data_IF_479743995791
#
_entry.id   IF_479743995791
#
_cell.length_a   1.000
_cell.length_b   1.000
_cell.length_c   1.000
_cell.angle_alpha   90.00
_cell.angle_beta   90.00
_cell.angle_gamma   90.00
#
_symmetry.space_group_name_H-M   'P 1'
#
loop_
_entity.id
_entity.type
_entity.pdbx_description
1 polymer ?
#
# COMPACT_ATOMS: atom_id res chain seq x y z
N UNK A 1 38.39 93.85 -19.47
CA UNK A 1 38.06 93.02 -20.15
C UNK A 1 37.69 91.39 -19.26
N UNK A 2 36.83 91.39 -18.27
CA UNK A 2 36.68 90.46 -17.50
C UNK A 2 35.20 90.62 -17.06
N UNK A 3 33.93 90.21 -17.27
CA UNK A 3 32.82 89.68 -17.04
C UNK A 3 32.43 88.69 -17.66
N UNK A 4 31.94 87.53 -16.99
CA UNK A 4 31.04 86.38 -17.30
C UNK A 4 31.34 85.45 -16.73
N UNK A 5 31.23 84.93 -15.45
CA UNK A 5 30.95 83.94 -14.57
C UNK A 5 30.39 84.27 -13.53
N UNK A 6 28.97 84.25 -12.91
CA UNK A 6 28.27 83.86 -11.88
C UNK A 6 26.77 83.95 -12.13
N UNK A 7 26.44 82.79 -13.17
CA UNK A 7 25.09 82.22 -13.14
C UNK A 7 24.79 81.13 -13.41
N UNK A 8 25.39 79.38 -12.64
CA UNK A 8 24.51 78.71 -12.56
C UNK A 8 25.19 77.68 -11.28
N UNK A 9 24.58 78.20 -9.95
CA UNK A 9 24.41 77.55 -9.30
C UNK A 9 23.19 77.66 -8.10
N UNK A 10 22.11 77.03 -8.42
CA UNK A 10 20.89 77.07 -7.45
C UNK A 10 19.92 75.99 -8.46
N UNK A 11 20.16 75.16 -9.26
CA UNK A 11 19.20 74.06 -9.49
C UNK A 11 19.37 72.33 -8.94
N UNK A 12 19.79 72.19 -7.98
CA UNK A 12 20.32 70.63 -8.09
C UNK A 12 20.17 70.46 -6.36
N UNK A 13 19.22 71.03 -5.51
CA UNK A 13 18.94 70.46 -4.24
C UNK A 13 17.60 70.32 -3.74
N UNK A 14 16.40 70.23 -4.70
CA UNK A 14 15.42 69.81 -4.68
C UNK A 14 14.45 68.78 -5.11
N UNK A 15 15.40 67.98 -5.66
CA UNK A 15 14.98 66.59 -6.22
C UNK A 15 15.27 65.22 -5.50
N UNK A 16 16.02 65.45 -4.16
CA UNK A 16 16.21 64.23 -3.12
C UNK A 16 15.28 63.69 -2.45
N UNK A 17 14.56 64.87 -1.92
CA UNK A 17 13.64 64.71 -0.57
C UNK A 17 12.18 63.74 -0.91
N UNK A 18 12.14 63.63 -2.36
CA UNK A 18 10.70 62.65 -2.40
C UNK A 18 10.80 60.74 -2.50
N UNK A 19 11.68 60.13 -1.88
CA UNK A 19 11.80 58.72 -1.57
C UNK A 19 12.38 58.29 -0.64
N UNK A 20 11.13 58.30 0.43
CA UNK A 20 11.19 57.74 1.39
C UNK A 20 9.76 57.55 2.01
N UNK A 21 8.84 57.09 1.46
CA UNK A 21 7.60 56.82 1.82
C UNK A 21 7.43 55.30 2.22
N UNK A 22 8.29 54.62 3.22
CA UNK A 22 7.57 52.93 3.60
C UNK A 22 6.15 53.10 4.23
N UNK A 23 5.56 52.99 3.20
CA UNK A 23 4.25 52.82 3.73
C UNK A 23 4.25 50.88 5.19
N UNK A 24 4.43 52.02 6.00
CA UNK A 24 4.43 50.67 7.25
C UNK A 24 3.28 49.87 6.66
N UNK A 25 2.99 48.92 6.37
CA UNK A 25 1.88 47.69 6.32
C UNK A 25 1.75 47.26 8.10
N UNK A 26 0.57 48.09 8.88
CA UNK A 26 -0.03 47.60 9.48
C UNK A 26 -0.30 46.13 9.34
N UNK A 27 0.73 45.35 10.17
CA UNK A 27 0.77 43.78 10.28
C UNK A 27 -0.99 43.69 11.22
N UNK A 28 -1.86 43.70 10.99
CA UNK A 28 -3.19 43.21 11.99
C UNK A 28 -3.03 42.37 12.09
N UNK A 29 -3.17 42.41 13.62
CA UNK A 29 -3.01 41.20 15.12
C UNK A 29 -4.00 40.28 14.64
N UNK A 30 -4.78 38.92 14.55
CA UNK A 30 -5.67 38.13 14.80
C UNK A 30 -6.27 38.61 16.35
N UNK A 31 -7.63 38.71 16.28
CA UNK A 31 -8.19 39.05 17.56
C UNK A 31 -8.61 37.83 18.44
N UNK A 32 -8.59 37.64 19.97
CA UNK A 32 -8.73 36.85 20.57
C UNK A 32 -9.97 35.90 20.27
N UNK A 33 -11.11 36.58 19.50
CA UNK A 33 -12.50 36.02 18.91
C UNK A 33 -12.35 35.21 17.69
N UNK A 34 -11.43 36.15 17.11
CA UNK A 34 -11.38 35.03 15.74
C UNK A 34 -10.27 33.94 15.65
N UNK A 35 -9.67 34.08 16.96
CA UNK A 35 -8.92 32.95 17.20
C UNK A 35 -9.74 31.67 17.90
N UNK A 36 -10.82 32.13 18.87
CA UNK A 36 -11.52 31.40 19.22
C UNK A 36 -12.25 30.90 18.21
N UNK A 37 -13.21 31.81 17.15
CA UNK A 37 -14.12 31.26 15.92
C UNK A 37 -12.85 30.12 15.08
N UNK A 38 -12.13 30.49 15.03
CA UNK A 38 -11.42 29.37 13.49
C UNK A 38 -10.80 28.06 14.97
N UNK A 39 -10.63 28.28 15.62
CA UNK A 39 -10.19 26.53 16.46
C UNK A 39 -11.74 26.00 16.71
N UNK A 40 -12.79 26.67 16.98
CA UNK A 40 -14.28 25.92 17.02
C UNK A 40 -14.41 25.38 15.79
N UNK A 41 -14.12 26.12 14.45
CA UNK A 41 -14.41 25.44 12.86
C UNK A 41 -13.53 24.37 12.75
N UNK A 42 -12.32 24.78 13.11
CA UNK A 42 -11.19 23.60 12.89
C UNK A 42 -11.35 22.16 13.90
N UNK A 43 -12.13 22.01 15.09
CA UNK A 43 -12.18 21.28 16.00
C UNK A 43 -13.21 20.38 14.95
N UNK A 44 -14.17 21.27 14.91
CA UNK A 44 -15.39 20.18 13.44
C UNK A 44 -14.72 19.70 12.59
N UNK A 45 -14.07 20.18 11.99
CA UNK A 45 -13.49 19.66 10.50
C UNK A 45 -12.56 18.75 10.95
N UNK A 46 -12.07 18.22 12.00
CA UNK A 46 -11.46 17.31 12.19
C UNK A 46 -11.73 16.10 13.16
N UNK A 47 -12.85 16.22 13.99
CA UNK A 47 -13.73 15.52 14.12
C UNK A 47 -14.63 14.77 12.83
N UNK A 48 -14.75 15.46 12.17
CA UNK A 48 -15.19 14.97 10.46
C UNK A 48 -14.29 13.75 9.92
N UNK A 49 -13.49 14.62 9.71
CA UNK A 49 -12.15 13.51 8.92
C UNK A 49 -11.51 12.11 9.36
N UNK A 50 -11.65 12.29 10.87
CA UNK A 50 -11.18 10.96 11.48
C UNK A 50 -11.46 9.59 11.31
N UNK A 51 -13.10 9.30 11.11
CA UNK A 51 -13.98 8.63 10.70
C UNK A 51 -13.88 8.02 9.07
N UNK A 52 -13.86 8.98 8.14
CA UNK A 52 -13.35 8.85 6.74
C UNK A 52 -12.10 8.32 6.62
N UNK A 53 -11.02 8.75 7.29
CA UNK A 53 -9.61 8.26 7.23
C UNK A 53 -9.87 6.79 7.32
N UNK A 54 -9.96 5.86 8.39
CA UNK A 54 -10.28 5.06 9.00
C UNK A 54 -10.96 3.84 8.18
N UNK A 55 -12.31 4.07 7.49
CA UNK A 55 -12.75 3.43 6.34
C UNK A 55 -11.81 3.28 5.19
N UNK A 56 -11.07 4.62 4.56
CA UNK A 56 -10.56 4.16 3.55
C UNK A 56 -9.31 3.52 3.92
N UNK A 57 -8.28 3.68 4.70
CA UNK A 57 -6.95 2.62 5.11
C UNK A 57 -7.55 1.00 5.30
N UNK A 58 -8.86 0.88 5.99
CA UNK A 58 -9.27 -0.25 5.78
C UNK A 58 -10.09 -1.07 4.80
N UNK A 59 -10.29 0.11 3.61
CA UNK A 59 -10.40 -0.27 1.88
C UNK A 59 -9.69 -0.93 1.15
N UNK A 60 -7.99 0.29 1.60
CA UNK A 60 -6.83 0.18 0.98
C UNK A 60 -6.75 -1.51 1.26
N UNK A 61 -6.67 -2.27 2.67
CA UNK A 61 -5.73 -3.06 3.17
C UNK A 61 -7.11 -4.82 2.31
N UNK A 62 -8.16 -4.59 2.75
CA UNK A 62 -8.89 -5.13 1.60
C UNK A 62 -9.00 -5.58 0.47
N UNK A 63 -8.66 -4.41 -0.30
CA UNK A 63 -8.79 -4.40 -1.58
C UNK A 63 -6.73 -5.31 -2.02
N UNK A 64 -5.82 -5.03 -0.58
CA UNK A 64 -4.58 -5.77 -1.06
C UNK A 64 -5.16 -6.97 -0.51
N UNK A 65 -5.55 -7.41 0.06
CA UNK A 65 -5.65 -8.91 0.91
C UNK A 65 -6.44 -9.62 -0.39
N UNK A 66 -7.34 -9.02 -1.34
CA UNK A 66 -7.90 -9.65 -2.33
C UNK A 66 -7.05 -9.80 -3.22
N UNK A 67 -6.15 -8.74 -3.66
CA UNK A 67 -4.95 -9.00 -4.57
C UNK A 67 -3.75 -10.13 -4.29
N UNK A 68 -3.71 -10.06 -3.15
CA UNK A 68 -3.09 -11.10 -2.95
C UNK A 68 -3.22 -12.95 -2.57
N UNK A 69 -4.46 -12.70 -1.86
CA UNK A 69 -5.37 -13.84 -1.68
C UNK A 69 -4.64 -14.89 -3.34
N UNK A 70 -5.86 -13.55 -4.88
CA UNK A 70 -5.68 -13.84 -6.04
C UNK A 70 -4.16 -14.35 -6.84
N UNK A 71 -3.30 -13.62 -6.70
CA UNK A 71 -1.91 -14.01 -6.65
C UNK A 71 -1.36 -15.20 -6.14
N UNK A 72 -1.91 -16.17 -5.01
CA UNK A 72 -1.14 -17.05 -4.28
C UNK A 72 -2.02 -18.03 -5.54
N UNK A 73 -3.51 -18.15 -5.81
CA UNK A 73 -4.14 -18.95 -6.00
C UNK A 73 -3.93 -18.84 -7.27
N UNK A 74 -3.48 -17.99 -8.00
CA UNK A 74 -3.37 -18.11 -9.34
C UNK A 74 -2.09 -18.84 -9.82
N UNK A 75 -0.81 -18.46 -8.97
CA UNK A 75 0.02 -19.57 -8.45
C UNK A 75 -0.39 -21.07 -8.31
N UNK A 76 -0.70 -21.04 -7.46
CA UNK A 76 -1.56 -22.75 -6.99
C UNK A 76 -2.05 -23.20 -8.59
N UNK A 77 -3.07 -22.41 -9.06
CA UNK A 77 -3.32 -22.94 -10.49
C UNK A 77 -2.30 -23.46 -11.40
N UNK A 78 -1.61 -22.25 -11.59
CA UNK A 78 -0.26 -22.42 -12.34
C UNK A 78 0.52 -23.77 -12.24
N UNK A 79 0.69 -24.00 -10.68
CA UNK A 79 1.63 -25.46 -10.51
C UNK A 79 0.82 -26.54 -10.74
N UNK A 80 -0.43 -26.59 -10.40
CA UNK A 80 -1.60 -28.00 -10.43
C UNK A 80 -1.36 -28.04 -12.25
N UNK A 81 -1.83 -26.98 -12.98
CA UNK A 81 -1.36 -27.50 -14.51
C UNK A 81 -0.19 -28.15 -14.71
N UNK A 82 1.16 -27.73 -14.15
CA UNK A 82 2.36 -28.35 -14.67
C UNK A 82 2.24 -29.89 -14.13
N UNK A 83 1.73 -30.09 -12.88
CA UNK A 83 1.34 -31.47 -11.96
C UNK A 83 0.75 -32.23 -13.15
N UNK A 84 0.19 -32.16 -13.44
CA UNK A 84 -1.13 -32.65 -14.08
C UNK A 84 -0.72 -32.76 -15.40
N UNK A 85 0.16 -32.29 -15.92
CA UNK A 85 0.90 -32.44 -17.35
C UNK A 85 2.05 -32.97 -17.39
N UNK A 86 2.39 -33.40 -16.06
CA UNK A 86 3.56 -34.69 -15.86
C UNK A 86 5.06 -33.85 -16.18
N UNK A 87 4.85 -32.06 -16.12
CA UNK A 87 5.73 -32.00 -16.24
C UNK A 87 7.01 -32.08 -15.39
N UNK A 88 6.47 -31.38 -13.88
CA UNK A 88 7.85 -32.06 -12.89
C UNK A 88 8.42 -33.57 -13.49
N UNK A 89 9.99 -33.48 -12.49
CA UNK A 89 10.72 -34.91 -12.46
C UNK A 89 10.47 -35.38 -11.05
N UNK A 90 10.41 -36.84 -11.34
CA UNK A 90 10.11 -37.98 -10.38
C UNK A 90 10.98 -37.39 -8.92
N UNK A 91 11.95 -36.81 -9.01
CA UNK A 91 12.64 -35.89 -7.58
C UNK A 91 11.78 -35.11 -6.95
N UNK A 92 11.00 -34.88 -7.68
CA UNK A 92 9.69 -33.44 -6.84
C UNK A 92 8.65 -34.47 -6.25
N UNK A 93 7.71 -35.67 -6.69
CA UNK A 93 7.33 -36.17 -6.42
C UNK A 93 6.45 -36.14 -5.18
N UNK A 94 7.68 -36.06 -4.21
CA UNK A 94 7.55 -35.87 -2.48
C UNK A 94 6.98 -34.68 -2.11
N UNK A 95 7.55 -33.47 -2.74
CA UNK A 95 6.66 -31.99 -2.62
C UNK A 95 5.42 -31.79 -2.86
N UNK A 96 4.48 -32.51 -3.34
CA UNK A 96 3.48 -32.32 -4.27
C UNK A 96 1.91 -33.43 -3.45
N UNK A 97 0.83 -32.97 -3.59
CA UNK A 97 0.28 -34.54 -3.56
C UNK A 97 -1.02 -33.72 -4.43
N UNK A 98 -1.64 -34.60 -5.23
CA UNK A 98 -3.04 -34.31 -5.85
C UNK A 98 -3.09 -33.31 -6.77
N UNK A 99 -1.83 -33.17 -7.39
CA UNK A 99 -1.40 -31.84 -8.12
C UNK A 99 -0.89 -30.71 -7.51
N UNK A 100 -1.21 -30.28 -6.50
CA UNK A 100 -1.10 -29.33 -5.26
C UNK A 100 0.51 -29.09 -4.60
N UNK A 101 0.86 -28.37 -3.71
CA UNK A 101 2.53 -28.25 -3.41
C UNK A 101 1.84 -28.38 -1.65
N UNK A 102 3.04 -29.12 -1.02
CA UNK A 102 2.33 -29.50 0.56
C UNK A 102 3.31 -28.41 1.04
N UNK A 103 3.96 -27.34 0.49
CA UNK A 103 4.61 -26.33 1.00
C UNK A 103 4.24 -25.10 0.52
N UNK A 104 3.87 -23.97 0.80
CA UNK A 104 3.76 -22.46 -0.06
C UNK A 104 5.23 -21.85 -0.52
N UNK A 105 6.05 -22.86 -0.04
CA UNK A 105 7.31 -22.34 -0.45
C UNK A 105 7.95 -22.55 -1.85
N UNK A 106 7.51 -23.92 -1.96
CA UNK A 106 7.56 -24.85 -3.22
C UNK A 106 7.68 -23.75 -4.75
N UNK A 107 6.13 -22.78 -4.17
CA UNK A 107 5.87 -21.85 -5.35
C UNK A 107 6.43 -20.75 -6.05
N UNK A 108 7.67 -20.50 -4.37
CA UNK A 108 8.99 -19.52 -4.86
C UNK A 108 10.51 -20.36 -4.93
N UNK A 109 10.75 -21.27 -4.03
CA UNK A 109 11.77 -22.23 -4.62
C UNK A 109 11.62 -22.39 -6.17
N UNK A 110 10.30 -22.77 -6.64
CA UNK A 110 10.05 -23.51 -7.65
C UNK A 110 10.68 -25.16 -8.08
N UNK A 111 9.98 -25.88 -9.33
CA UNK A 111 9.94 -27.04 -9.24
C UNK A 111 10.73 -26.91 -10.71
N UNK A 112 11.52 -28.54 -10.53
CA UNK A 112 12.28 -28.64 -11.98
C UNK A 112 11.77 -29.54 -13.10
N UNK A 113 12.18 -28.64 -14.01
CA UNK A 113 11.12 -29.23 -15.07
C UNK A 113 11.70 -30.72 -15.80
N UNK A 114 10.96 -31.75 -15.95
CA UNK A 114 11.32 -33.27 -16.54
C UNK A 114 12.12 -32.36 -18.41
N UNK A 115 13.07 -33.44 -18.46
CA UNK A 115 13.48 -33.23 -20.21
C UNK A 115 14.82 -31.76 -20.08
N UNK A 116 14.61 -31.09 -19.42
CA UNK A 116 15.61 -29.56 -18.75
C UNK A 116 16.78 -30.21 -17.86
N UNK A 117 17.74 -29.87 -18.10
CA UNK A 117 18.82 -29.87 -17.36
C UNK A 117 18.82 -28.26 -16.41
N UNK A 118 18.76 -28.30 -15.46
CA UNK A 118 19.05 -26.59 -14.79
C UNK A 118 17.88 -25.93 -14.62
N UNK A 119 16.86 -26.18 -15.60
CA UNK A 119 15.05 -25.27 -15.72
C UNK A 119 14.44 -25.58 -14.16
N UNK A 120 13.93 -24.61 -13.47
CA UNK A 120 13.32 -24.50 -12.57
C UNK A 120 11.87 -23.61 -12.97
N UNK A 121 10.65 -24.18 -12.78
CA UNK A 121 9.63 -23.21 -12.64
C UNK A 121 9.80 -22.85 -11.61
N UNK A 122 9.23 -21.65 -11.29
CA UNK A 122 8.64 -21.00 -10.28
C UNK A 122 7.19 -20.04 -10.62
N UNK A 123 6.45 -19.58 -9.64
CA UNK A 123 5.02 -19.42 -9.25
C UNK A 123 4.89 -18.19 -9.11
N UNK A 124 5.66 -17.87 -7.55
CA UNK A 124 5.75 -16.82 -7.45
C UNK A 124 7.40 -16.46 -6.90
N UNK A 125 7.50 -14.77 -7.21
CA UNK A 125 8.86 -14.04 -6.79
C UNK A 125 9.07 -14.53 -5.48
N UNK A 126 7.82 -14.02 -4.29
CA UNK A 126 7.80 -14.27 -3.08
C UNK A 126 6.70 -14.36 -2.49
N UNK A 127 6.47 -15.25 -1.26
CA UNK A 127 4.90 -14.87 -0.77
C UNK A 127 4.65 -13.64 -0.35
N UNK A 128 3.45 -13.41 -1.05
CA UNK A 128 2.81 -12.14 -0.43
C UNK A 128 2.40 -12.14 0.87
N UNK A 129 2.82 -10.85 1.63
CA UNK A 129 2.36 -10.25 2.77
C UNK A 129 0.69 -10.25 3.16
N UNK A 130 0.64 -10.81 4.08
CA UNK A 130 -1.46 -10.45 5.06
C UNK A 130 -1.14 -9.18 5.21
N UNK A 131 -1.79 -8.20 4.70
CA UNK A 131 -2.05 -6.72 5.21
C UNK A 131 -3.23 -7.22 6.17
N UNK A 132 -3.67 -8.11 7.11
CA UNK A 132 -4.29 -7.86 8.03
C UNK A 132 -3.78 -8.23 9.43
N UNK A 133 -3.16 -9.60 9.35
CA UNK A 133 -2.18 -9.81 10.09
C UNK A 133 -0.33 -9.42 10.04
N UNK A 134 -0.10 -8.39 8.98
CA UNK A 134 1.06 -8.07 8.67
C UNK A 134 2.18 -9.17 8.86
N UNK A 135 1.66 -10.30 8.22
CA UNK A 135 2.84 -11.21 8.58
C UNK A 135 2.85 -11.75 7.13
N UNK A 136 3.57 -13.02 7.15
CA UNK A 136 3.30 -14.62 5.74
C UNK A 136 2.62 -15.41 6.19
N UNK A 137 2.24 -15.81 7.36
CA UNK A 137 1.72 -16.88 8.01
C UNK A 137 0.12 -16.97 7.42
N UNK A 138 -0.22 -17.41 6.33
CA UNK A 138 -1.14 -18.11 5.65
C UNK A 138 -2.13 -19.26 6.20
N UNK A 139 -3.21 -19.32 5.98
CA UNK A 139 -4.25 -20.23 6.62
C UNK A 139 -4.48 -20.96 5.26
N UNK A 140 -4.41 -22.38 5.66
CA UNK A 140 -4.41 -23.20 3.99
C UNK A 140 -5.69 -24.17 4.14
N UNK A 141 -5.87 -24.92 3.49
CA UNK A 141 -6.95 -25.75 2.91
C UNK A 141 -6.95 -26.66 1.83
N UNK A 142 -6.73 -27.87 2.34
CA UNK A 142 -6.35 -29.05 0.93
C UNK A 142 -7.71 -29.64 0.50
N UNK A 143 -7.64 -29.91 -0.44
CA UNK A 143 -8.35 -30.69 -1.28
C UNK A 143 -9.84 -31.20 -0.84
N UNK A 144 -9.32 -31.99 0.40
CA UNK A 144 -10.60 -32.90 0.93
C UNK A 144 -11.04 -32.22 2.23
N UNK A 145 -10.46 -30.35 2.39
CA UNK A 145 -11.21 -29.97 3.50
C UNK A 145 -12.10 -29.40 3.10
N UNK A 146 -13.64 -29.35 3.94
CA UNK A 146 -14.54 -28.34 3.80
C UNK A 146 -14.08 -27.03 3.62
N UNK A 147 -15.26 -26.15 2.34
CA UNK A 147 -14.76 -24.82 2.05
C UNK A 147 -14.68 -23.46 3.41
N UNK A 148 -15.58 -24.06 4.77
CA UNK A 148 -15.22 -23.10 5.38
C UNK A 148 -13.97 -23.26 6.52
N UNK A 149 -13.43 -24.84 6.23
CA UNK A 149 -12.65 -25.40 7.19
C UNK A 149 -11.74 -24.19 7.96
N UNK A 150 -10.70 -24.12 9.10
CA UNK A 150 -9.72 -23.18 9.37
C UNK A 150 -8.91 -24.53 9.86
N UNK A 151 -9.18 -25.95 9.70
CA UNK A 151 -8.50 -27.11 9.98
C UNK A 151 -7.66 -27.45 8.75
N UNK A 152 -6.21 -27.83 8.86
CA UNK A 152 -5.80 -27.95 7.87
C UNK A 152 -4.97 -29.71 8.01
N UNK A 153 -5.05 -30.24 6.91
CA UNK A 153 -4.74 -31.50 7.09
C UNK A 153 -3.04 -31.96 6.96
N UNK A 154 -2.52 -30.62 6.31
CA UNK A 154 -1.11 -31.09 6.18
C UNK A 154 -0.85 -31.17 5.00
N UNK A 155 -1.24 -32.06 3.82
CA UNK A 155 -1.43 -33.06 3.05
C UNK A 155 -0.99 -32.27 1.64
N UNK A 156 -1.93 -31.19 1.45
CA UNK A 156 -1.63 -30.32 0.30
C UNK A 156 -2.06 -29.14 -0.03
N UNK A 157 -1.61 -28.04 -0.52
CA UNK A 157 -2.22 -26.51 -0.34
C UNK A 157 -2.66 -26.25 -1.96
N UNK A 158 -4.37 -26.46 -1.42
CA UNK A 158 -5.55 -26.30 -2.67
C UNK A 158 -6.07 -24.98 -2.23
N UNK A 159 -6.44 -24.45 -1.29
CA UNK A 159 -6.57 -22.60 -1.06
C UNK A 159 -6.02 -22.08 0.35
N UNK A 160 -5.83 -20.87 -0.03
CA UNK A 160 -5.29 -20.22 1.24
C UNK A 160 -5.94 -18.90 1.39
N UNK A 161 -6.30 -18.65 2.79
CA UNK A 161 -6.82 -17.57 3.50
C UNK A 161 -6.27 -16.81 4.23
N UNK A 162 -6.38 -15.71 5.05
CA UNK A 162 -6.41 -14.96 5.97
C UNK A 162 -6.55 -15.70 7.31
N UNK A 163 -5.84 -15.68 8.55
CA UNK A 163 -5.81 -15.64 10.07
C UNK A 163 -6.99 -14.79 10.85
N UNK A 164 -6.90 -13.68 10.08
CA UNK A 164 -7.86 -12.90 10.59
C UNK A 164 -9.10 -13.00 10.85
N UNK A 165 -9.64 -12.80 11.73
CA UNK A 165 -10.70 -12.89 12.56
C UNK A 165 -12.03 -11.58 12.58
N UNK A 166 -11.06 -10.77 11.76
CA UNK A 166 -11.98 -9.33 11.99
C UNK A 166 -12.50 -9.43 10.62
N UNK A 167 -13.91 -8.62 11.13
CA UNK A 167 -14.93 -8.28 9.88
C UNK A 167 -14.97 -6.74 8.99
N UNK A 168 -14.89 -7.37 7.79
CA UNK A 168 -15.00 -6.61 6.59
C UNK A 168 -15.87 -5.72 6.40
N UNK A 169 -15.37 -4.48 5.44
CA UNK A 169 -16.78 -3.17 5.05
C UNK A 169 -17.85 -4.22 5.20
N UNK A 170 -17.66 -4.83 4.30
CA UNK A 170 -19.03 -5.64 3.72
C UNK A 170 -19.94 -6.68 4.84
N UNK A 171 -19.06 -6.62 5.78
CA UNK A 171 -20.16 -7.53 7.28
C UNK A 171 -19.52 -8.99 7.42
N UNK A 172 -18.88 -9.22 6.25
CA UNK A 172 -18.19 -10.82 6.12
C UNK A 172 -17.11 -11.02 6.85
N UNK A 173 -16.38 -12.00 7.41
CA UNK A 173 -15.32 -12.07 8.02
C UNK A 173 -14.19 -12.50 7.40
N UNK A 174 -12.90 -12.07 7.59
CA UNK A 174 -12.01 -11.89 6.24
C UNK A 174 -11.08 -13.40 6.16
N UNK A 175 -11.51 -14.23 7.48
CA UNK A 175 -11.24 -15.92 7.14
C UNK A 175 -12.02 -16.65 6.41
N UNK A 176 -13.04 -15.98 5.62
CA UNK A 176 -14.15 -16.43 4.90
C UNK A 176 -13.63 -16.34 3.36
N UNK A 177 -12.71 -15.48 3.03
CA UNK A 177 -12.72 -14.74 1.81
C UNK A 177 -11.10 -16.05 0.88
#
# INVERSE_FOLDING_TARGET
>A
MAELSSRQRTKGSEAVRRMCRTGTRRARGFTLLELIITLAILSILVGMAVPVMRNNVKRQREVELRHNLREIRMALDAFFRHANQGKFTELESDRFKDGYPKKLEYLVEGMRIRGTVDKTARYLRRIPRDPMTNGTDWGFRSTEDDPGSTSWDSENIFDVYTKSNETALNGTKYVEW
#
